data_IF_880112183506
#
_entry.id   IF_880112183506
#
_cell.length_a   1.000
_cell.length_b   1.000
_cell.length_c   1.000
_cell.angle_alpha   90.00
_cell.angle_beta   90.00
_cell.angle_gamma   90.00
#
_symmetry.space_group_name_H-M   'P 1'
#
loop_
_entity.id
_entity.type
_entity.pdbx_description
1 polymer ?
#
# COMPACT_ATOMS: atom_id res chain seq x y z
N UNK A 1 -26.93 -20.54 -13.92
CA UNK A 1 -26.84 -20.08 -12.17
C UNK A 1 -26.14 -18.30 -12.50
N UNK A 2 -26.41 -17.44 -11.47
CA UNK A 2 -26.09 -16.87 -11.19
C UNK A 2 -25.06 -16.63 -9.94
N UNK A 3 -24.05 -16.91 -9.77
CA UNK A 3 -23.70 -17.21 -8.38
C UNK A 3 -23.60 -15.11 -7.44
N UNK A 4 -24.70 -14.61 -6.58
CA UNK A 4 -24.55 -13.70 -6.10
C UNK A 4 -23.35 -13.85 -4.96
N UNK A 5 -22.51 -13.03 -4.92
CA UNK A 5 -21.38 -12.27 -3.97
C UNK A 5 -21.88 -11.69 -3.24
N UNK A 6 -22.22 -11.12 -1.97
CA UNK A 6 -22.41 -10.04 -1.35
C UNK A 6 -21.11 -9.87 -0.12
N UNK A 7 -20.55 -8.99 -0.62
CA UNK A 7 -18.68 -8.69 0.35
C UNK A 7 -19.34 -7.55 1.41
N UNK A 8 -19.54 -7.86 2.76
CA UNK A 8 -19.38 -7.03 3.49
C UNK A 8 -18.57 -6.55 4.41
N UNK A 9 -17.36 -5.64 3.94
CA UNK A 9 -16.37 -5.12 4.76
C UNK A 9 -16.31 -3.80 5.56
N UNK A 10 -15.71 -3.70 6.78
CA UNK A 10 -16.02 -2.28 7.47
C UNK A 10 -14.38 -2.13 7.24
N UNK A 11 -14.83 -0.28 6.64
CA UNK A 11 -13.73 0.29 6.11
C UNK A 11 -13.08 0.80 7.56
N UNK A 12 -11.30 0.34 6.89
CA UNK A 12 -10.56 1.52 8.38
C UNK A 12 -10.52 2.99 8.13
N UNK A 13 -10.54 3.62 9.46
CA UNK A 13 -10.57 5.26 9.18
C UNK A 13 -8.48 4.86 9.65
N UNK A 14 -7.78 4.48 10.25
CA UNK A 14 -6.19 4.10 10.26
C UNK A 14 -5.90 4.72 9.11
N UNK A 15 -5.56 5.84 8.87
CA UNK A 15 -4.04 6.28 8.18
C UNK A 15 -3.03 5.44 7.81
N UNK A 16 -2.06 6.06 6.97
CA UNK A 16 -0.81 5.43 7.17
C UNK A 16 0.53 5.31 8.24
N UNK A 17 0.91 3.88 9.05
CA UNK A 17 2.11 4.17 9.73
C UNK A 17 3.12 4.74 9.04
N UNK A 18 3.42 5.62 9.25
CA UNK A 18 5.19 6.05 9.11
C UNK A 18 6.10 5.66 9.83
N UNK A 19 7.05 4.62 9.13
CA UNK A 19 8.43 4.77 10.35
C UNK A 19 8.99 5.68 10.42
N UNK A 20 8.79 5.95 11.92
CA UNK A 20 9.75 7.30 12.27
C UNK A 20 10.93 7.43 12.69
N UNK A 21 11.56 7.83 11.61
CA UNK A 21 13.23 8.11 11.49
C UNK A 21 13.28 9.09 12.51
N UNK A 22 13.76 9.50 13.45
CA UNK A 22 13.56 10.55 14.85
C UNK A 22 14.09 11.33 13.42
N UNK A 23 14.90 11.60 11.85
CA UNK A 23 15.33 12.70 11.51
C UNK A 23 14.27 13.35 10.72
N UNK A 24 13.73 14.85 10.40
CA UNK A 24 12.84 15.55 10.13
C UNK A 24 12.40 15.33 8.93
N UNK A 25 12.67 14.07 8.05
CA UNK A 25 12.77 13.98 6.36
C UNK A 25 11.94 13.27 6.21
N UNK A 26 11.58 13.13 4.66
CA UNK A 26 10.23 11.94 4.45
C UNK A 26 10.30 10.86 4.92
N UNK A 27 9.01 10.02 5.09
CA UNK A 27 9.13 8.79 5.54
C UNK A 27 9.41 7.94 4.54
N UNK A 28 10.39 6.95 4.88
CA UNK A 28 10.86 5.94 3.69
C UNK A 28 9.63 4.92 3.22
N UNK A 29 8.85 4.62 4.03
CA UNK A 29 7.71 4.09 3.40
C UNK A 29 6.33 4.43 4.32
N UNK A 30 5.31 4.19 3.66
CA UNK A 30 4.34 4.24 4.07
C UNK A 30 3.54 2.70 4.47
N UNK A 31 2.95 2.57 5.27
CA UNK A 31 1.95 0.96 5.63
C UNK A 31 0.64 1.27 5.80
N UNK A 32 -0.29 0.81 4.94
CA UNK A 32 -1.48 1.14 4.79
C UNK A 32 -2.62 -0.15 5.33
N UNK A 33 -3.40 -0.40 5.85
CA UNK A 33 -4.07 -1.49 6.50
C UNK A 33 -5.32 -0.96 5.38
N UNK A 34 -5.39 -2.31 3.96
CA UNK A 34 -6.57 -2.11 2.98
C UNK A 34 -8.03 -2.52 3.67
N UNK A 35 -8.63 -2.45 2.95
CA UNK A 35 -10.20 -1.76 3.47
C UNK A 35 -9.68 0.11 4.22
N UNK A 36 -8.95 0.89 3.48
CA UNK A 36 -9.01 2.43 3.95
C UNK A 36 -10.01 3.00 3.62
N UNK A 37 -10.37 3.52 3.95
CA UNK A 37 -11.35 4.37 3.76
C UNK A 37 -10.98 5.94 2.94
N UNK A 38 -10.03 6.12 2.68
CA UNK A 38 -8.81 6.86 2.10
C UNK A 38 -9.12 6.14 0.45
N UNK A 39 -9.25 4.63 0.57
CA UNK A 39 -9.16 4.60 -1.31
C UNK A 39 -10.65 3.78 -0.92
N UNK A 40 -12.00 3.87 -0.57
CA UNK A 40 -13.24 3.99 -0.87
C UNK A 40 -13.47 4.29 -2.78
N UNK A 41 -13.39 5.84 -2.83
CA UNK A 41 -13.82 6.44 -3.66
C UNK A 41 -12.84 6.22 -5.19
N UNK A 42 -11.43 5.95 -4.92
CA UNK A 42 -11.08 6.14 -5.92
C UNK A 42 -11.03 5.10 -6.86
N UNK A 43 -11.55 4.02 -6.88
CA UNK A 43 -11.59 2.77 -7.81
C UNK A 43 -12.45 3.88 -9.10
N UNK A 44 -13.50 4.14 -8.40
CA UNK A 44 -15.03 4.65 -9.23
C UNK A 44 -14.28 6.11 -9.86
N UNK A 45 -13.02 6.72 -9.05
CA UNK A 45 -12.68 8.02 -9.87
C UNK A 45 -11.61 7.26 -10.82
N UNK A 46 -10.98 5.97 -11.61
CA UNK A 46 -10.07 5.65 -12.07
C UNK A 46 -10.54 6.11 -13.18
N UNK A 47 -11.65 5.85 -13.85
CA UNK A 47 -12.41 6.26 -15.11
C UNK A 47 -11.99 7.97 -15.11
N UNK A 48 -11.98 8.60 -14.56
CA UNK A 48 -11.76 10.25 -14.44
C UNK A 48 -10.50 10.19 -14.66
N UNK A 49 -9.06 10.03 -14.27
CA UNK A 49 -7.82 9.84 -13.70
C UNK A 49 -7.27 10.14 -15.42
N UNK A 50 -7.88 9.02 -16.11
CA UNK A 50 -6.68 8.20 -17.23
C UNK A 50 -6.64 9.54 -18.65
N UNK A 51 -6.78 10.91 -17.94
CA UNK A 51 -6.61 12.10 -18.95
C UNK A 51 -5.38 13.42 -18.14
N UNK A 52 -4.34 12.52 -17.99
CA UNK A 52 -3.31 13.36 -18.12
C UNK A 52 -1.66 13.16 -18.18
N UNK A 53 -0.38 14.10 -18.31
CA UNK A 53 0.75 13.24 -18.76
C UNK A 53 1.28 14.13 -16.87
N UNK A 54 2.31 13.24 -16.08
CA UNK A 54 2.83 13.69 -15.14
C UNK A 54 2.51 13.55 -13.86
N UNK A 55 1.97 12.45 -13.33
CA UNK A 55 1.24 12.82 -12.07
C UNK A 55 0.05 11.53 -12.60
N UNK A 56 -0.04 11.13 -13.63
CA UNK A 56 -0.89 10.37 -14.35
C UNK A 56 -1.68 9.23 -12.77
N UNK A 57 -1.67 9.07 -11.60
CA UNK A 57 -2.84 8.82 -10.74
C UNK A 57 -2.53 6.44 -10.76
N UNK A 58 -1.05 6.70 -11.34
CA UNK A 58 -0.49 5.36 -11.14
C UNK A 58 -0.38 4.51 -10.03
N UNK A 59 -0.10 5.18 -8.66
CA UNK A 59 -0.23 5.04 -7.75
C UNK A 59 -1.61 5.14 -7.39
N UNK A 60 -2.21 6.11 -7.96
CA UNK A 60 -3.74 5.71 -7.25
C UNK A 60 -4.64 4.78 -8.25
N UNK A 61 -3.78 4.45 -9.08
CA UNK A 61 -4.38 2.85 -9.55
C UNK A 61 -3.87 1.37 -8.95
N UNK A 62 -2.94 1.98 -8.54
CA UNK A 62 -2.15 0.16 -7.74
C UNK A 62 -3.08 0.45 -6.56
N UNK A 63 -3.11 1.79 -5.72
CA UNK A 63 -4.03 1.65 -4.26
C UNK A 63 -5.36 1.11 -4.24
N UNK A 64 -5.70 1.51 -5.66
CA UNK A 64 -7.73 1.20 -5.87
C UNK A 64 -7.34 -0.43 -6.20
N UNK A 65 -6.49 -0.56 -7.10
CA UNK A 65 -6.62 -1.82 -7.20
C UNK A 65 -6.04 -2.97 -6.13
N UNK A 66 -5.39 -2.85 -5.24
CA UNK A 66 -4.66 -3.44 -4.22
C UNK A 66 -6.12 -3.68 -3.37
N UNK A 67 -6.95 -2.51 -3.12
CA UNK A 67 -7.88 -2.27 -2.73
C UNK A 67 -9.18 -3.28 -2.90
N UNK A 68 -9.40 -3.27 -4.55
CA UNK A 68 -10.41 -4.22 -4.77
C UNK A 68 -10.05 -5.60 -4.55
N UNK A 69 -8.87 -5.63 -4.98
CA UNK A 69 -8.08 -7.38 -4.52
C UNK A 69 -8.36 -7.21 -2.80
N UNK A 70 -8.24 -6.92 -2.06
CA UNK A 70 -8.28 -7.02 -0.96
C UNK A 70 -9.98 -7.37 -0.36
N UNK A 71 -10.54 -6.47 -1.02
CA UNK A 71 -12.36 -6.67 -1.00
C UNK A 71 -12.12 -8.74 -1.48
N UNK A 72 -12.23 -8.65 -2.71
CA UNK A 72 -12.25 -9.69 -3.42
C UNK A 72 -12.02 -11.17 -2.63
N UNK A 73 -10.60 -10.94 -2.45
CA UNK A 73 -9.98 -11.87 -1.62
C UNK A 73 -10.22 -12.19 -0.08
N UNK A 74 -10.96 -11.33 0.60
CA UNK A 74 -10.86 -10.65 1.58
C UNK A 74 -11.47 -12.78 2.67
N UNK A 75 -12.36 -13.27 1.72
CA UNK A 75 -12.31 -14.42 2.72
C UNK A 75 -11.09 -15.58 3.01
N UNK A 76 -10.31 -15.44 1.96
CA UNK A 76 -8.65 -15.86 1.62
C UNK A 76 -7.65 -15.86 2.40
N UNK A 77 -7.58 -14.34 2.73
CA UNK A 77 -6.55 -13.24 3.76
C UNK A 77 -7.68 -11.73 4.42
N UNK A 78 -7.72 -12.73 5.91
CA UNK A 78 -8.65 -11.70 6.23
C UNK A 78 -7.78 -10.09 6.91
N UNK A 79 -6.30 -10.84 6.62
CA UNK A 79 -5.64 -9.21 6.90
C UNK A 79 -5.24 -8.89 5.65
N UNK A 80 -5.24 -7.93 4.72
CA UNK A 80 -4.49 -7.33 3.59
C UNK A 80 -3.63 -6.11 4.07
N UNK A 81 -2.39 -5.51 3.45
CA UNK A 81 -1.85 -4.54 3.69
C UNK A 81 -1.17 -4.01 2.39
N UNK A 82 -0.47 -2.72 2.46
CA UNK A 82 0.00 -1.96 1.43
C UNK A 82 1.11 -0.97 1.49
N UNK A 83 2.27 -1.43 1.29
CA UNK A 83 3.17 -1.14 1.71
C UNK A 83 4.45 0.01 0.44
N UNK A 84 3.89 1.36 0.69
CA UNK A 84 4.28 2.23 -0.44
C UNK A 84 5.41 2.95 -0.44
N UNK A 85 6.33 2.10 -1.22
CA UNK A 85 8.07 2.11 -0.79
C UNK A 85 8.69 3.79 -1.53
N UNK A 86 9.06 4.96 -0.46
CA UNK A 86 9.21 5.93 -1.60
C UNK A 86 10.91 5.55 -2.13
N UNK A 87 10.82 5.25 -3.56
CA UNK A 87 11.86 4.93 -3.56
C UNK A 87 13.37 6.06 -3.87
N UNK A 88 13.14 7.45 -4.30
CA UNK A 88 13.63 8.09 -4.13
C UNK A 88 14.27 8.71 -2.41
N UNK A 89 13.34 8.35 -1.69
CA UNK A 89 13.90 8.87 -0.24
C UNK A 89 14.44 7.70 0.68
N UNK A 90 14.39 6.67 0.09
CA UNK A 90 15.21 5.29 0.53
C UNK A 90 16.43 4.95 -0.33
N UNK A 91 16.64 5.52 -1.46
CA UNK A 91 17.65 5.75 -2.31
C UNK A 91 18.73 6.48 -1.81
N UNK A 92 18.61 7.91 -1.46
CA UNK A 92 18.95 8.61 -0.63
C UNK A 92 19.51 8.51 0.74
N UNK A 93 18.71 7.85 1.73
CA UNK A 93 19.19 7.64 2.74
C UNK A 93 20.09 6.05 2.34
N UNK A 94 20.12 5.33 1.72
CA UNK A 94 20.91 4.05 1.61
C UNK A 94 22.48 4.46 0.73
N UNK A 95 22.28 5.65 -0.38
CA UNK A 95 23.27 6.37 -0.33
C UNK A 95 24.57 7.04 0.81
N UNK A 96 23.77 7.56 1.43
CA UNK A 96 24.22 8.21 2.46
C UNK A 96 24.54 7.67 3.97
N UNK A 97 24.94 5.99 3.30
CA UNK A 97 25.19 4.75 4.75
C UNK A 97 24.28 3.94 5.16
N UNK A 98 23.14 4.30 4.81
CA UNK A 98 22.05 4.17 6.04
C UNK A 98 21.41 2.44 5.47
N UNK A 99 22.36 1.51 5.09
CA UNK A 99 22.00 -0.07 4.76
C UNK A 99 21.08 -0.85 5.59
N UNK A 100 20.95 -0.07 6.77
CA UNK A 100 20.24 -0.43 8.28
C UNK A 100 18.56 -0.24 7.57
N UNK A 101 18.19 1.23 7.15
CA UNK A 101 17.12 1.06 6.78
C UNK A 101 16.08 -0.02 5.63
N UNK A 102 17.11 0.02 4.91
CA UNK A 102 16.48 -1.31 3.33
C UNK A 102 16.50 -2.57 4.19
N UNK A 103 17.93 -2.96 5.06
CA UNK A 103 17.01 -3.55 5.94
C UNK A 103 15.94 -4.08 6.70
N UNK A 104 15.84 -3.24 7.46
CA UNK A 104 14.76 -3.00 8.29
C UNK A 104 13.43 -3.07 7.22
N UNK A 105 13.25 -2.62 6.48
CA UNK A 105 12.09 -2.88 5.65
C UNK A 105 11.86 -4.09 4.91
N UNK A 106 12.91 -5.12 4.47
CA UNK A 106 12.96 -6.39 4.07
C UNK A 106 12.49 -7.40 5.14
N UNK A 107 13.30 -6.89 6.71
CA UNK A 107 12.87 -7.53 7.59
C UNK A 107 11.36 -7.42 8.19
N UNK A 108 10.81 -6.54 8.08
CA UNK A 108 9.59 -6.08 8.32
C UNK A 108 8.48 -6.79 7.06
N UNK A 109 8.90 -6.97 5.99
CA UNK A 109 7.89 -7.30 4.53
C UNK A 109 8.58 -8.88 4.94
N UNK A 110 9.53 -9.27 5.52
CA UNK A 110 9.54 -11.02 5.53
C UNK A 110 8.52 -11.34 6.59
N UNK A 111 8.53 -10.73 7.98
CA UNK A 111 8.04 -11.01 8.92
C UNK A 111 6.27 -10.94 8.68
N UNK A 112 5.90 -9.99 7.62
CA UNK A 112 4.64 -9.78 7.42
C UNK A 112 3.99 -11.14 6.25
N UNK A 113 5.16 -11.60 5.41
CA UNK A 113 4.92 -12.45 4.77
C UNK A 113 4.53 -14.07 5.14
N UNK A 114 5.52 -14.00 6.37
CA UNK A 114 5.48 -14.91 7.13
C UNK A 114 3.62 -15.73 7.76
N UNK A 115 3.03 -14.86 7.32
CA UNK A 115 1.90 -14.98 7.73
C UNK A 115 0.61 -15.27 6.69
N UNK A 116 0.76 -16.43 6.38
CA UNK A 116 -0.05 -16.92 5.50
C UNK A 116 -1.71 -16.78 5.33
N UNK A 117 -2.25 -15.88 6.11
CA UNK A 117 -3.64 -15.31 6.26
C UNK A 117 -3.56 -14.10 6.02
N UNK A 118 -2.09 -13.55 5.70
CA UNK A 118 -2.20 -12.01 5.38
C UNK A 118 -1.70 -11.66 3.67
N UNK A 119 -2.44 -11.02 3.03
CA UNK A 119 -1.82 -10.55 1.65
C UNK A 119 -0.82 -8.92 1.77
N UNK A 120 -0.11 -9.19 1.37
CA UNK A 120 0.54 -8.10 1.26
C UNK A 120 1.00 -7.51 -0.55
N UNK A 121 0.31 -6.64 -0.04
CA UNK A 121 1.01 -5.13 -1.69
C UNK A 121 2.34 -4.34 -1.45
N UNK A 122 3.25 -4.59 -2.35
CA UNK A 122 4.31 -3.62 -2.30
C UNK A 122 4.46 -3.05 -2.99
N UNK A 123 4.09 -1.72 -3.18
CA UNK A 123 4.06 -0.47 -4.17
C UNK A 123 5.26 0.30 -4.03
N UNK A 124 6.16 -0.12 -5.03
CA UNK A 124 7.29 1.14 -4.66
C UNK A 124 7.29 2.60 -5.70
N UNK A 125 6.93 3.20 -5.14
CA UNK A 125 6.95 4.84 -5.93
C UNK A 125 8.20 5.24 -6.46
N UNK A 126 8.37 5.77 -7.19
CA UNK A 126 9.61 6.08 -8.40
C UNK A 126 9.48 8.15 -8.73
N UNK A 127 8.47 8.28 -8.82
CA UNK A 127 7.81 9.87 -8.68
C UNK A 127 8.46 10.65 -7.65
#
# INVERSE_FOLDING_TARGET
MVNEYVYAIQLSEEGPREDISNDAQLASFNEWILSAKEFDSMWERISFFFMGPLGTGKTSLCNALAQKLSIRFSSRYPQCQLIEVNAHSLFSKWLSGSGKLVAKLLSNIQEMVEDESNLLFVLIDSD
#
